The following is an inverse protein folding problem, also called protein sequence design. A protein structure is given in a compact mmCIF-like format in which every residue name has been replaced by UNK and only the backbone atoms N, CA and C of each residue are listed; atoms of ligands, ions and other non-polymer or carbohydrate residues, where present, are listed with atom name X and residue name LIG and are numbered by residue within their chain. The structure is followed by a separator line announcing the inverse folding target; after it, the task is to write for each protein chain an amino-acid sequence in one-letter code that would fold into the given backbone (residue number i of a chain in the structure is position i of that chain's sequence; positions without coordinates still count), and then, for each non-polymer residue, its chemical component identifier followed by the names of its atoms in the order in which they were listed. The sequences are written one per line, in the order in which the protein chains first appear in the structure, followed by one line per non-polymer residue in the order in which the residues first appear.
data_IF_872931787750
#
_entry.id   IF_872931787750
#
_cell.length_a   1.000
_cell.length_b   1.000
_cell.length_c   1.000
_cell.angle_alpha   90.00
_cell.angle_beta   90.00
_cell.angle_gamma   90.00
#
_symmetry.space_group_name_H-M   'P 1'
#
loop_
_entity.id
_entity.type
_entity.pdbx_description
1 polymer ?
#
# COMPACT_ATOMS: atom_id res chain seq x y z
N UNK A 1 -9.41 10.39 -16.06
CA UNK A 1 -10.32 11.06 -15.40
C UNK A 1 -11.80 10.54 -15.63
N UNK A 2 -12.72 10.03 -15.41
CA UNK A 2 -14.00 9.55 -15.54
C UNK A 2 -14.14 8.38 -14.49
N UNK A 3 -12.94 7.78 -14.40
CA UNK A 3 -13.13 6.45 -13.72
C UNK A 3 -12.36 7.19 -11.95
N UNK A 4 -11.71 7.62 -11.81
CA UNK A 4 -11.08 8.74 -10.57
C UNK A 4 -12.14 9.63 -10.11
N UNK A 5 -11.73 9.01 -8.55
CA UNK A 5 -12.98 9.59 -7.64
C UNK A 5 -13.37 11.29 -7.75
N UNK A 6 -14.77 11.69 -8.05
CA UNK A 6 -14.71 13.34 -8.61
C UNK A 6 -13.82 13.99 -6.74
N UNK A 7 -14.09 13.24 -5.67
CA UNK A 7 -13.40 14.60 -4.55
C UNK A 7 -11.92 14.24 -4.23
N UNK A 8 -11.47 13.71 -5.07
CA UNK A 8 -9.70 13.12 -5.70
C UNK A 8 -9.11 14.22 -6.79
N UNK A 9 -10.08 14.68 -7.41
CA UNK A 9 -9.21 15.83 -8.36
C UNK A 9 -8.76 16.71 -7.75
N UNK A 10 -7.37 16.54 -8.74
CA UNK A 10 -6.48 17.85 -8.52
C UNK A 10 -5.82 17.51 -7.19
N UNK A 11 -6.13 15.92 -6.40
CA UNK A 11 -5.07 15.53 -4.90
C UNK A 11 -3.77 14.83 -6.01
N UNK A 12 -2.50 15.29 -4.92
CA UNK A 12 -1.48 14.86 -5.12
C UNK A 12 -2.03 13.03 -5.29
N UNK A 13 -1.04 12.29 -5.99
CA UNK A 13 -1.34 11.07 -6.10
C UNK A 13 0.58 10.66 -5.74
N UNK A 14 0.34 9.62 -5.07
CA UNK A 14 1.95 8.83 -4.60
C UNK A 14 1.85 7.54 -5.02
N UNK A 15 2.61 7.24 -5.81
CA UNK A 15 3.21 6.36 -6.09
C UNK A 15 4.55 5.61 -5.44
N UNK A 16 4.47 4.75 -4.38
CA UNK A 16 5.38 4.29 -3.72
C UNK A 16 6.05 3.64 -4.27
N UNK A 17 7.06 3.37 -3.99
CA UNK A 17 8.66 1.99 -4.60
C UNK A 17 9.60 1.76 -3.55
N UNK A 18 9.88 0.69 -3.64
CA UNK A 18 11.04 0.39 -2.94
C UNK A 18 12.55 1.02 -2.95
N UNK A 19 13.62 0.85 -2.76
CA UNK A 19 14.62 1.20 -2.82
C UNK A 19 15.71 0.90 -3.66
N UNK A 20 15.15 -0.26 -4.60
CA UNK A 20 15.91 -1.34 -5.24
C UNK A 20 16.53 -0.26 -6.17
N UNK A 21 17.89 0.03 -6.75
CA UNK A 21 18.74 0.89 -7.55
C UNK A 21 18.07 0.86 -9.35
N UNK A 22 17.35 -0.13 -9.57
CA UNK A 22 16.71 -0.08 -10.68
C UNK A 22 15.20 0.96 -10.93
N UNK A 23 15.06 1.30 -10.10
CA UNK A 23 13.84 2.00 -10.48
C UNK A 23 14.11 3.58 -10.38
N UNK A 24 13.01 4.12 -10.85
CA UNK A 24 13.35 5.13 -11.58
C UNK A 24 13.79 5.92 -10.67
N UNK A 25 14.32 7.15 -10.50
CA UNK A 25 14.64 8.87 -9.68
C UNK A 25 13.20 9.32 -9.37
N UNK A 26 12.52 9.85 -8.40
CA UNK A 26 11.85 10.39 -7.81
C UNK A 26 11.43 11.55 -8.61
N UNK A 27 12.62 12.53 -8.86
CA UNK A 27 12.48 13.47 -9.87
C UNK A 27 12.83 13.01 -11.08
N UNK A 28 12.53 11.72 -11.91
CA UNK A 28 12.91 11.88 -13.20
C UNK A 28 12.38 12.47 -14.46
N UNK A 29 12.87 12.95 -15.06
CA UNK A 29 12.28 14.02 -15.90
C UNK A 29 11.00 13.45 -16.69
N UNK A 30 11.36 12.38 -17.33
CA UNK A 30 10.28 11.77 -18.39
C UNK A 30 9.32 11.32 -17.49
N UNK A 31 9.33 10.56 -16.30
CA UNK A 31 8.40 10.49 -15.42
C UNK A 31 7.38 11.49 -15.04
N UNK A 32 8.11 12.99 -14.87
CA UNK A 32 7.54 13.90 -14.11
C UNK A 32 6.82 14.48 -15.66
N UNK A 33 7.12 14.30 -16.69
CA UNK A 33 6.41 15.10 -18.04
C UNK A 33 5.40 14.50 -17.96
N UNK A 34 5.43 12.83 -18.22
CA UNK A 34 4.19 12.03 -18.31
C UNK A 34 3.29 11.79 -16.99
N UNK A 35 3.60 12.06 -16.22
CA UNK A 35 3.11 12.75 -14.67
C UNK A 35 1.91 13.28 -14.74
N UNK A 36 2.18 14.24 -15.21
CA UNK A 36 1.09 15.56 -15.27
C UNK A 36 1.15 15.72 -16.75
N UNK A 37 1.11 15.08 -17.55
CA UNK A 37 0.33 15.01 -18.98
C UNK A 37 -0.97 15.43 -18.97
N UNK A 38 -1.93 15.03 -18.16
CA UNK A 38 -3.04 14.86 -18.08
C UNK A 38 -4.34 15.29 -16.84
N UNK A 39 -3.20 16.53 -16.52
CA UNK A 39 -3.58 17.58 -15.37
C UNK A 39 -3.93 16.86 -13.90
N UNK A 40 -2.99 15.54 -13.84
CA UNK A 40 -2.63 14.80 -12.84
C UNK A 40 -1.27 15.34 -11.90
N UNK A 41 -1.32 15.28 -10.35
CA UNK A 41 -0.09 15.75 -10.37
C UNK A 41 0.33 14.18 -9.61
N UNK A 42 0.92 13.16 -10.11
CA UNK A 42 1.32 12.16 -9.70
C UNK A 42 3.14 12.08 -8.91
N UNK A 43 3.31 12.12 -8.44
CA UNK A 43 4.94 11.87 -7.80
C UNK A 43 5.19 10.26 -7.17
N UNK A 44 6.56 10.03 -7.52
CA UNK A 44 7.22 9.15 -6.89
C UNK A 44 7.76 9.67 -5.89
N UNK A 45 7.41 8.25 -4.79
CA UNK A 45 8.10 8.48 -3.41
C UNK A 45 9.08 6.93 -2.88
N UNK A 46 9.27 7.34 -2.48
CA UNK A 46 10.16 5.33 -1.80
C UNK A 46 9.86 5.78 -0.69
N UNK A 47 9.50 4.45 -0.32
CA UNK A 47 9.53 3.85 1.24
C UNK A 47 10.80 4.02 2.24
N UNK A 48 10.59 4.36 3.39
CA UNK A 48 11.95 4.29 4.54
C UNK A 48 12.55 3.50 3.93
N UNK A 49 14.12 3.15 4.14
CA UNK A 49 15.01 2.02 4.53
C UNK A 49 14.62 1.20 5.34
N UNK A 50 14.90 -0.52 4.97
CA UNK A 50 14.86 -1.75 5.96
C UNK A 50 13.54 -1.97 5.94
N UNK A 51 12.32 -1.07 5.58
CA UNK A 51 10.85 -1.50 6.16
C UNK A 51 9.82 -1.76 5.49
N UNK A 52 9.74 -3.36 5.25
CA UNK A 52 9.38 -4.19 4.48
C UNK A 52 7.52 -3.97 4.60
N UNK A 53 7.08 -3.72 5.99
CA UNK A 53 5.83 -3.71 6.61
C UNK A 53 5.42 -1.80 5.86
N UNK A 54 6.24 -1.25 5.19
CA UNK A 54 6.22 0.05 4.68
C UNK A 54 5.32 -0.06 3.16
N UNK A 55 5.98 -1.49 2.44
CA UNK A 55 5.45 -1.71 1.00
C UNK A 55 4.25 -3.01 1.11
N UNK A 56 3.07 -1.71 1.00
CA UNK A 56 1.97 -2.62 0.75
C UNK A 56 1.73 -3.82 -0.05
N UNK A 57 2.94 -4.19 -1.06
CA UNK A 57 2.87 -4.96 -2.00
C UNK A 57 3.57 -6.72 -1.31
N UNK A 58 4.80 -6.24 -0.51
CA UNK A 58 5.48 -7.26 0.39
C UNK A 58 4.79 -7.57 1.60
N UNK A 59 3.64 -6.86 2.29
CA UNK A 59 3.35 -6.74 3.70
C UNK A 59 2.07 -7.78 3.36
N UNK A 60 1.44 -7.44 2.21
CA UNK A 60 0.77 -8.49 1.90
C UNK A 60 0.10 -9.05 0.84
N UNK A 61 0.21 -8.08 -0.31
CA UNK A 61 -0.44 -8.69 -1.30
C UNK A 61 -0.09 -9.49 -2.46
N UNK A 62 1.60 -9.39 -2.40
CA UNK A 62 1.62 -10.74 -2.95
C UNK A 62 1.38 -12.25 -2.63
N UNK A 63 1.91 -12.23 -1.12
CA UNK A 63 1.46 -13.33 -0.01
C UNK A 63 0.37 -13.70 -0.64
N UNK A 64 -1.03 -12.53 -0.71
CA UNK A 64 -2.31 -12.65 -0.62
C UNK A 64 -2.78 -13.23 -2.35
N UNK A 65 -2.34 -12.75 -2.87
CA UNK A 65 -2.24 -13.19 -4.56
C UNK A 65 -2.01 -15.01 -4.91
N UNK A 66 -0.60 -14.79 -4.38
CA UNK A 66 -0.11 -16.66 -3.84
C UNK A 66 -0.56 -17.20 -3.56
N UNK A 67 -1.68 -16.55 -2.77
CA UNK A 67 -2.37 -18.20 -1.89
C UNK A 67 -3.54 -18.45 -3.09
N UNK A 68 -3.85 -17.12 -3.46
CA UNK A 68 -5.36 -17.33 -4.44
C UNK A 68 -4.12 -18.38 -6.28
N UNK A 69 -3.12 -18.32 -6.52
CA UNK A 69 -2.60 -18.63 -7.53
C UNK A 69 -2.39 -20.41 -7.08
N UNK A 70 -1.51 -20.13 -6.03
CA UNK A 70 -1.01 -21.77 -5.49
C UNK A 70 -1.83 -23.03 -5.52
N UNK A 71 -3.26 -22.75 -5.86
CA UNK A 71 -4.56 -23.88 -5.93
C UNK A 71 -4.75 -24.08 -7.39
N UNK A 72 -3.63 -23.45 -8.22
CA UNK A 72 -4.83 -23.54 -10.06
C UNK A 72 -2.83 -24.10 -10.48
N UNK A 73 -2.27 -24.87 -10.17
CA UNK A 73 -1.16 -25.53 -10.75
C UNK A 73 -0.53 -25.43 -11.76
N UNK A 74 0.25 -24.82 -12.01
CA UNK A 74 0.26 -24.25 -13.47
C UNK A 74 1.56 -24.86 -13.91
N UNK A 75 1.44 -25.03 -15.68
CA UNK A 75 2.72 -26.11 -15.79
C UNK A 75 3.34 -25.65 -17.02
N UNK A 76 3.42 -24.31 -16.86
CA UNK A 76 4.64 -23.84 -17.47
C UNK A 76 4.34 -22.02 -17.54
N UNK A 77 5.61 -21.34 -18.26
CA UNK A 77 5.26 -19.94 -18.32
C UNK A 77 4.45 -18.99 -18.16
N UNK A 78 3.70 -19.69 -19.48
CA UNK A 78 3.21 -19.16 -20.25
C UNK A 78 1.37 -19.41 -19.47
N UNK A 79 0.73 -20.67 -18.84
CA UNK A 79 -0.19 -20.69 -17.80
C UNK A 79 0.44 -19.99 -16.52
N UNK A 80 1.43 -19.62 -15.71
CA UNK A 80 1.81 -19.40 -14.52
C UNK A 80 1.38 -17.68 -15.18
N UNK A 81 1.48 -16.59 -15.79
CA UNK A 81 0.89 -15.38 -16.35
C UNK A 81 -0.18 -15.31 -16.13
N UNK A 82 -1.05 -16.14 -17.88
CA UNK A 82 -2.56 -16.55 -17.48
C UNK A 82 -3.05 -16.69 -15.96
N UNK A 83 -2.46 -17.99 -15.03
CA UNK A 83 -3.45 -17.66 -13.56
C UNK A 83 -2.98 -16.57 -12.78
N UNK A 84 -1.58 -15.57 -12.98
CA UNK A 84 -1.59 -14.22 -12.27
C UNK A 84 -2.97 -13.74 -12.62
N UNK A 85 -3.05 -13.56 -14.02
CA UNK A 85 -3.78 -12.34 -14.48
C UNK A 85 -5.58 -13.16 -14.18
N UNK A 86 -5.96 -14.21 -13.91
CA UNK A 86 -6.66 -14.46 -13.80
C UNK A 86 -7.37 -14.30 -11.95
N UNK A 87 -6.32 -14.73 -11.45
CA UNK A 87 -6.03 -14.40 -9.63
C UNK A 87 -6.40 -12.52 -9.87
N UNK A 88 -5.66 -12.01 -10.19
CA UNK A 88 -5.76 -10.07 -10.22
C UNK A 88 -6.89 -9.78 -10.55
N UNK A 89 -7.38 -10.55 -11.62
CA UNK A 89 -8.61 -9.88 -12.29
C UNK A 89 -10.19 -10.25 -11.59
N UNK A 90 -10.22 -11.15 -10.44
CA UNK A 90 -10.78 -11.59 -9.70
C UNK A 90 -10.56 -11.74 -8.21
N UNK A 91 -9.56 -10.82 -7.98
CA UNK A 91 -9.05 -10.59 -6.33
C UNK A 91 -9.95 -9.49 -5.97
N UNK A 92 -10.23 -9.87 -4.46
CA UNK A 92 -11.76 -9.29 -3.44
C UNK A 92 -11.18 -8.23 -3.03
N UNK A 93 -11.71 -6.88 -3.78
CA UNK A 93 -11.74 -5.70 -2.78
C UNK A 93 -11.94 -5.51 -1.26
N UNK A 94 -12.34 -6.33 -0.80
CA UNK A 94 -12.36 -6.44 0.50
C UNK A 94 -11.07 -7.12 1.46
N UNK A 95 -10.12 -8.16 0.18
CA UNK A 95 -9.29 -8.53 1.04
C UNK A 95 -8.15 -7.64 1.01
N UNK A 96 -8.18 -6.49 -0.24
CA UNK A 96 -7.43 -5.67 -0.57
C UNK A 96 -7.01 -4.69 0.88
N UNK A 97 -8.98 -4.32 1.02
CA UNK A 97 -9.04 -3.30 2.27
C UNK A 97 -8.12 -4.05 3.64
N UNK A 98 -8.16 -5.35 3.83
CA UNK A 98 -7.97 -5.67 4.79
C UNK A 98 -6.14 -5.38 5.01
N UNK A 99 -6.11 -5.57 3.82
CA UNK A 99 -4.28 -5.08 3.94
C UNK A 99 -3.84 -3.95 3.91
N UNK A 100 -4.43 -2.85 3.33
CA UNK A 100 -4.47 -1.52 3.73
C UNK A 100 -4.52 -0.86 5.25
N UNK A 101 -5.86 -1.50 6.17
CA UNK A 101 -5.88 -1.55 7.06
C UNK A 101 -4.68 -2.09 7.50
N UNK A 102 -4.02 -3.00 7.65
CA UNK A 102 -2.86 -3.37 8.44
C UNK A 102 -1.68 -2.46 8.07
N UNK A 103 -1.31 -2.29 6.82
CA UNK A 103 -0.49 -1.14 6.55
C UNK A 103 -0.66 0.09 6.97
N UNK A 104 -2.09 0.90 7.18
CA UNK A 104 -2.14 1.80 7.92
C UNK A 104 -1.52 1.07 9.68
N UNK A 105 -2.11 0.38 10.84
CA UNK A 105 -1.55 -0.19 11.67
C UNK A 105 -0.55 -0.06 11.84
N UNK A 106 0.50 -0.92 11.10
CA UNK A 106 2.02 -0.52 10.85
C UNK A 106 2.49 1.13 11.22
N UNK A 107 2.06 1.67 10.36
CA UNK A 107 2.29 3.40 10.46
C UNK A 107 2.00 3.88 11.77
N UNK A 108 0.69 3.65 12.46
CA UNK A 108 0.57 4.19 13.49
C UNK A 108 1.19 3.51 14.61
N UNK A 109 1.62 2.54 14.68
CA UNK A 109 2.50 1.76 15.74
C UNK A 109 4.30 2.51 15.31
N UNK A 110 4.66 2.60 14.40
CA UNK A 110 5.69 3.05 13.56
C UNK A 110 6.17 4.69 14.41
N UNK A 111 4.97 5.17 14.32
CA UNK A 111 4.42 6.76 14.46
C UNK A 111 4.92 6.88 15.93
N UNK A 112 4.00 5.66 17.25
CA UNK A 112 4.06 5.64 18.42
C UNK A 112 5.48 5.24 18.80
N UNK A 113 5.99 4.76 18.27
CA UNK A 113 7.34 4.04 18.52
C UNK A 113 8.27 5.13 18.05
N UNK A 114 8.60 5.96 17.57
CA UNK A 114 9.38 6.89 17.43
C UNK A 114 10.54 6.27 16.49
N UNK A 115 9.50 5.92 15.15
CA UNK A 115 10.65 5.18 14.08
C UNK A 115 10.90 3.62 14.00
N UNK A 116 10.30 3.04 15.45
CA UNK A 116 11.02 1.80 15.81
C UNK A 116 10.19 0.50 14.51
N UNK A 117 11.19 -0.11 14.18
CA UNK A 117 11.01 -1.43 13.19
C UNK A 117 10.20 -2.77 14.53
N UNK A 118 10.39 -2.76 15.46
CA UNK A 118 10.02 -3.83 16.35
C UNK A 118 9.10 -3.19 17.32
N UNK A 119 8.08 -3.86 16.24
CA UNK A 119 6.38 -3.89 17.01
C UNK A 119 5.77 -4.77 16.65
N UNK A 120 4.91 -6.03 17.42
CA UNK A 120 3.70 -6.79 16.92
C UNK A 120 2.40 -6.25 16.20
N UNK A 121 2.57 -6.73 14.77
CA UNK A 121 1.63 -6.36 14.00
C UNK A 121 0.39 -6.04 14.46
N UNK A 122 -0.47 -5.35 14.50
CA UNK A 122 -1.71 -4.91 15.05
C UNK A 122 -2.75 -5.86 14.56
N UNK A 123 -3.63 -6.16 15.65
CA UNK A 123 -4.90 -7.34 14.94
C UNK A 123 -5.70 -6.99 15.12
N UNK A 124 -6.49 -6.11 14.86
CA UNK A 124 -8.00 -5.22 14.43
C UNK A 124 -8.62 -6.36 14.06
N UNK A 125 -8.96 -7.56 14.34
CA UNK A 125 -10.55 -8.53 14.11
C UNK A 125 -10.93 -8.15 12.61
N UNK A 126 -10.31 -7.69 11.93
CA UNK A 126 -11.07 -7.25 10.78
C UNK A 126 -12.29 -7.88 10.01
N UNK A 127 -12.02 -9.47 10.11
CA UNK A 127 -12.83 -10.49 9.60
C UNK A 127 -13.88 -10.60 10.15
N UNK A 128 -14.22 -10.16 11.64
CA UNK A 128 -15.26 -9.99 12.43
C UNK A 128 -15.89 -8.16 12.37
N UNK A 129 -15.34 -7.36 11.73
CA UNK A 129 -16.26 -6.06 11.08
C UNK A 129 -16.24 -6.47 10.08
N UNK A 130 -16.03 -6.73 9.12
CA UNK A 130 -16.14 -7.47 7.73
C UNK A 130 -17.44 -8.26 7.76
N UNK A 131 -17.68 -9.16 8.91
CA UNK A 131 -18.80 -9.71 8.91
C UNK A 131 -20.25 -8.93 8.99
N UNK A 132 -20.07 -8.28 9.92
CA UNK A 132 -20.87 -7.00 10.50
C UNK A 132 -20.93 -5.70 9.23
N UNK A 133 -20.29 -5.72 8.40
CA UNK A 133 -20.21 -4.62 7.53
C UNK A 133 -19.79 -3.47 8.14
N UNK A 134 -18.93 -3.25 9.30
CA UNK A 134 -18.37 -2.38 9.88
C UNK A 134 -17.24 -1.71 9.64
N UNK A 135 -16.07 -2.91 8.75
CA UNK A 135 -14.97 -2.72 8.18
C UNK A 135 -14.57 -1.21 8.22
N UNK A 136 -13.76 -0.34 8.04
CA UNK A 136 -13.49 1.07 7.50
C UNK A 136 -13.04 0.76 6.34
N UNK A 137 -12.46 2.01 5.25
CA UNK A 137 -11.81 1.34 4.39
C UNK A 137 -10.66 2.56 4.37
N UNK A 138 -10.03 3.27 6.33
CA UNK A 138 -9.16 3.89 6.19
C UNK A 138 -9.17 3.80 8.06
N UNK A 139 -8.05 4.13 8.69
CA UNK A 139 -7.78 4.38 9.93
C UNK A 139 -7.54 5.89 10.22
N UNK A 140 -7.90 6.15 11.65
CA UNK A 140 -7.64 7.36 11.80
C UNK A 140 -6.59 7.14 12.60
N UNK A 141 -5.86 7.99 12.63
CA UNK A 141 -4.66 8.45 13.36
C UNK A 141 -4.65 9.99 14.64
N UNK A 142 -4.47 9.53 16.31
CA UNK A 142 -4.77 10.09 16.82
C UNK A 142 -3.13 11.10 16.23
N UNK A 143 -4.34 12.99 16.88
CA UNK A 143 -3.38 13.92 16.37
C UNK A 143 -2.24 14.10 17.42
N UNK A 144 -2.42 13.47 18.76
CA UNK A 144 -1.51 13.54 19.32
C UNK A 144 -0.34 13.12 19.24
N UNK A 145 -0.26 11.44 18.69
CA UNK A 145 0.62 10.28 18.16
C UNK A 145 1.45 11.26 16.95
N UNK A 146 0.59 12.23 15.90
CA UNK A 146 1.56 12.71 15.27
C UNK A 146 2.24 13.51 15.21
N UNK A 147 1.82 14.58 16.43
CA UNK A 147 2.31 15.52 16.89
C UNK A 147 3.73 14.99 17.74
N UNK A 148 3.92 13.95 18.55
CA UNK A 148 4.72 13.64 18.53
C UNK A 148 5.77 12.93 17.85
N UNK A 149 5.01 12.37 17.12
CA UNK A 149 6.18 11.58 16.08
C UNK A 149 7.24 12.74 14.94
N UNK A 150 6.16 13.64 14.80
CA UNK A 150 6.88 15.27 13.92
C UNK A 150 7.73 15.75 15.34
N UNK A 151 7.87 16.27 16.42
CA UNK A 151 8.06 16.28 17.06
C UNK A 151 9.80 15.62 17.26
N UNK A 152 9.96 14.47 17.47
CA UNK A 152 11.04 13.68 17.59
C UNK A 152 11.38 13.71 15.97
N UNK A 153 10.90 13.48 15.03
CA UNK A 153 11.76 13.89 13.70
C UNK A 153 12.24 14.93 13.53
N UNK A 154 12.21 16.03 13.95
CA UNK A 154 12.59 17.28 14.02
C UNK A 154 13.94 17.41 15.37
N UNK A 155 14.06 16.69 15.86
CA UNK A 155 14.61 16.46 17.05
C UNK A 155 16.43 16.15 16.37
#
# INVERSE_FOLDING_TARGET
MEKWPAQERGATIFIQQDNAKTHAAVDDPVFCELASADGFDIRLMCQPPNSPDLNILDLGFFASLQSVYQKTSPKGVADIVQKVEEAYNNYSPNISNRIFLTHQSCMREIMRLNGSQHYPIPHLKKAALERKGILPISLTCDAEIVMQAVQYANE
#
